data_IF_900576236261
#
_entry.id   IF_900576236261
#
_cell.length_a   1.000
_cell.length_b   1.000
_cell.length_c   1.000
_cell.angle_alpha   90.00
_cell.angle_beta   90.00
_cell.angle_gamma   90.00
#
_symmetry.space_group_name_H-M   'P 1'
#
loop_
_entity.id
_entity.type
_entity.pdbx_description
1 polymer ?
#
# COMPACT_ATOMS: atom_id res chain seq x y z
N UNK A 1 10.52 1.56 7.02
CA UNK A 1 9.12 2.36 7.05
C UNK A 1 7.91 0.89 7.37
N UNK A 2 6.34 1.04 7.91
CA UNK A 2 5.37 0.07 7.97
C UNK A 2 4.51 0.18 6.92
N UNK A 3 4.29 -0.75 6.21
CA UNK A 3 3.42 -0.81 4.55
C UNK A 3 2.36 -1.26 5.12
N UNK A 4 0.88 -1.31 3.97
CA UNK A 4 -0.07 -2.32 4.22
C UNK A 4 0.35 -3.06 2.46
N UNK A 5 -0.07 -4.21 2.84
CA UNK A 5 0.46 -5.21 1.56
C UNK A 5 -0.51 -6.23 1.67
N UNK A 6 -0.79 -6.38 0.22
CA UNK A 6 -1.45 -7.51 -0.19
C UNK A 6 -0.96 -8.63 -1.07
N UNK A 7 -0.72 -9.55 -0.62
CA UNK A 7 -0.01 -10.43 -1.89
C UNK A 7 -1.04 -11.56 -2.02
N UNK A 8 -2.48 -11.98 -1.87
CA UNK A 8 -3.27 -12.74 -2.24
C UNK A 8 -4.46 -12.16 -2.56
N UNK A 9 -5.57 -12.12 -3.28
CA UNK A 9 -7.00 -12.29 -3.64
C UNK A 9 -7.74 -12.42 -1.92
N UNK A 10 -8.65 -11.80 -1.47
CA UNK A 10 -9.37 -11.69 -0.55
C UNK A 10 -10.31 -10.44 0.07
N UNK A 11 -10.73 -10.40 1.09
CA UNK A 11 -11.35 -9.43 2.06
C UNK A 11 -10.91 -8.87 2.40
N UNK A 12 -10.83 -7.69 3.19
CA UNK A 12 -9.93 -6.94 4.43
C UNK A 12 -9.25 -7.88 5.03
N UNK A 13 -8.87 -8.85 5.33
CA UNK A 13 -8.37 -10.22 5.96
C UNK A 13 -7.17 -10.26 5.08
N UNK A 14 -7.27 -9.99 4.17
CA UNK A 14 -5.71 -10.16 3.29
C UNK A 14 -4.55 -8.70 3.49
N UNK A 15 -5.32 -7.52 4.33
CA UNK A 15 -4.19 -6.30 4.31
C UNK A 15 -3.73 -6.65 5.31
N UNK A 16 -2.02 -7.00 4.89
CA UNK A 16 -1.16 -7.12 5.81
C UNK A 16 -0.09 -6.03 6.23
N UNK A 17 -0.07 -5.53 7.65
CA UNK A 17 0.89 -4.28 8.08
C UNK A 17 1.97 -5.17 8.21
N UNK A 18 2.74 -4.73 7.52
CA UNK A 18 4.62 -5.13 6.82
C UNK A 18 5.74 -4.29 7.62
N UNK A 19 6.93 -4.62 7.67
CA UNK A 19 8.10 -4.01 7.51
C UNK A 19 8.28 -4.20 6.22
N UNK A 20 9.20 -3.26 5.85
CA UNK A 20 9.70 -2.89 4.75
C UNK A 20 10.72 -1.94 4.55
N UNK A 21 12.00 -1.93 3.87
CA UNK A 21 12.95 -1.22 3.52
C UNK A 21 12.73 0.40 3.57
N UNK A 22 13.29 0.92 4.13
CA UNK A 22 13.06 3.06 4.04
C UNK A 22 13.73 2.80 2.26
N UNK A 23 12.39 3.08 1.93
CA UNK A 23 12.58 4.08 0.29
C UNK A 23 13.14 5.31 -0.10
N UNK A 24 14.03 5.09 -1.29
CA UNK A 24 14.88 6.52 -1.33
C UNK A 24 14.63 7.23 -3.01
N UNK A 25 14.20 8.39 -2.77
CA UNK A 25 13.97 8.81 -3.97
C UNK A 25 15.15 8.63 -5.10
N UNK A 26 14.39 8.36 -6.09
CA UNK A 26 15.25 8.37 -7.53
C UNK A 26 15.51 9.62 -8.10
N UNK A 27 16.22 10.18 -9.01
CA UNK A 27 16.45 11.11 -9.78
C UNK A 27 15.12 12.02 -9.95
N UNK A 28 14.46 13.33 -9.82
CA UNK A 28 13.19 13.55 -10.20
C UNK A 28 12.43 13.51 -9.52
N UNK A 29 12.17 12.45 -8.49
CA UNK A 29 11.13 11.98 -7.57
C UNK A 29 11.55 12.83 -6.03
N UNK A 30 10.41 13.17 -5.50
CA UNK A 30 10.14 13.25 -4.03
C UNK A 30 9.60 12.02 -3.33
N UNK A 31 10.34 11.89 -2.13
CA UNK A 31 9.68 11.31 -1.30
C UNK A 31 8.57 12.43 -0.17
N UNK A 32 7.91 11.66 0.57
CA UNK A 32 6.68 12.12 1.46
C UNK A 32 6.91 11.26 2.64
N UNK A 33 6.96 11.81 4.32
CA UNK A 33 6.38 11.17 5.20
C UNK A 33 5.11 11.08 4.76
N UNK A 34 4.44 9.88 4.88
CA UNK A 34 2.60 9.81 4.79
C UNK A 34 2.06 10.17 6.60
N UNK A 35 1.10 10.87 6.77
CA UNK A 35 0.53 11.28 7.97
C UNK A 35 -0.80 10.82 8.04
N UNK A 36 -1.39 10.10 6.71
CA UNK A 36 -2.92 9.62 6.39
C UNK A 36 -2.72 9.14 5.39
N UNK A 37 -3.64 8.22 5.36
CA UNK A 37 -4.31 7.65 3.96
C UNK A 37 -5.95 7.16 4.29
N UNK A 38 -6.37 7.61 3.01
CA UNK A 38 -8.24 7.58 2.83
C UNK A 38 -8.10 6.03 2.28
N UNK A 39 -9.23 5.55 2.59
CA UNK A 39 -9.93 3.97 1.77
C UNK A 39 -11.06 4.68 0.83
N UNK A 40 -11.00 4.22 -0.56
CA UNK A 40 -11.97 4.63 -1.48
C UNK A 40 -12.49 3.34 -2.29
N UNK A 41 -13.66 3.57 -2.20
CA UNK A 41 -14.20 2.49 -3.08
C UNK A 41 -13.73 1.60 -3.88
N UNK A 42 -12.67 2.20 -4.81
CA UNK A 42 -11.87 1.28 -5.83
C UNK A 42 -11.03 0.74 -4.99
N UNK A 43 -10.45 0.70 -4.18
CA UNK A 43 -9.72 -0.52 -3.03
C UNK A 43 -10.67 -1.33 -3.08
N UNK A 44 -11.50 -1.89 -2.80
CA UNK A 44 -12.79 -3.14 -3.05
C UNK A 44 -12.43 -3.62 -4.66
N UNK A 45 -11.97 -3.02 -5.93
CA UNK A 45 -11.85 -3.40 -6.76
C UNK A 45 -10.59 -4.75 -6.47
N UNK A 46 -11.46 -5.71 -6.58
CA UNK A 46 -10.84 -6.96 -7.36
C UNK A 46 -10.78 -7.28 -8.96
N UNK A 47 -9.80 -7.15 -9.45
CA UNK A 47 -9.43 -7.02 -10.66
C UNK A 47 -9.56 -8.62 -11.02
N UNK A 48 -11.11 -8.77 -11.19
CA UNK A 48 -11.37 -10.26 -11.89
C UNK A 48 -10.81 -10.67 -12.93
N UNK A 49 -10.34 -12.40 -12.82
CA UNK A 49 -9.73 -12.87 -13.92
C UNK A 49 -10.10 -12.65 -15.10
#
# INVERSE_FOLDING_TARGET
MRAVQITEFGGPEVLNVVDVPEPEAAPGRTLHDVSAAGVNYADTDHALP
#
